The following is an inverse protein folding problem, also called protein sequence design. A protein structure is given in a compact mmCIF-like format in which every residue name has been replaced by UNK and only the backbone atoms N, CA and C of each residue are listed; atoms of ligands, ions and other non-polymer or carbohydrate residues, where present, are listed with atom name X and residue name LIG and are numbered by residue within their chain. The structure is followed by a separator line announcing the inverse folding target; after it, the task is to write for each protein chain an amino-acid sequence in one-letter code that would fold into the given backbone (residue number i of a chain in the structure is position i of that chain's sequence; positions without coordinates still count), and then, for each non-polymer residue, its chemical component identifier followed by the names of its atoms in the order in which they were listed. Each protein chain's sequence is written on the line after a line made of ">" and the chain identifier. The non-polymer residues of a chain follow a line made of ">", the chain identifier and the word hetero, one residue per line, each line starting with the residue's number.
data_IF_919397389619
#
_entry.id   IF_919397389619
#
_cell.length_a   1.000
_cell.length_b   1.000
_cell.length_c   1.000
_cell.angle_alpha   90.00
_cell.angle_beta   90.00
_cell.angle_gamma   90.00
#
_symmetry.space_group_name_H-M   'P 1'
#
loop_
_entity.id
_entity.type
_entity.pdbx_description
1 polymer ?
#
# COMPACT_ATOMS: atom_id res chain seq x y z
N UNK A 1 -8.52 -16.00 5.07
CA UNK A 1 -7.78 -14.42 4.49
C UNK A 1 -8.02 -13.59 5.25
N UNK A 2 -7.67 -12.42 4.92
CA UNK A 2 -7.51 -11.36 5.94
C UNK A 2 -8.81 -10.68 5.17
N UNK A 3 -9.75 -9.99 6.27
CA UNK A 3 -10.98 -10.05 6.07
C UNK A 3 -11.27 -8.76 5.26
N UNK A 4 -10.33 -8.08 4.75
CA UNK A 4 -10.29 -7.07 3.49
C UNK A 4 -9.45 -7.33 2.75
N UNK A 5 -8.70 -8.95 2.54
CA UNK A 5 -8.30 -8.69 1.03
C UNK A 5 -9.15 -10.05 -0.01
N UNK A 6 -10.31 -10.15 0.10
CA UNK A 6 -11.26 -10.95 -0.82
C UNK A 6 -11.40 -10.38 -1.80
N UNK A 7 -10.97 -11.08 -3.10
CA UNK A 7 -11.54 -11.06 -4.06
C UNK A 7 -12.65 -11.10 -5.16
N UNK A 8 -13.59 -10.77 -3.88
CA UNK A 8 -14.91 -10.31 -4.16
C UNK A 8 -14.69 -8.95 -4.41
N UNK A 9 -14.23 -8.05 -3.81
CA UNK A 9 -13.75 -6.34 -4.38
C UNK A 9 -13.98 -6.35 -5.93
N UNK A 10 -12.10 -6.86 -6.13
CA UNK A 10 -12.46 -6.91 -7.13
C UNK A 10 -13.61 -7.85 -8.48
N UNK A 11 -13.90 -8.32 -8.13
CA UNK A 11 -15.03 -9.71 -9.02
C UNK A 11 -16.24 -8.33 -9.42
N UNK A 12 -16.85 -7.72 -8.82
CA UNK A 12 -17.41 -6.65 -9.22
C UNK A 12 -16.73 -5.34 -9.62
N UNK A 13 -15.76 -5.22 -9.65
CA UNK A 13 -15.33 -3.48 -10.08
C UNK A 13 -14.79 -3.53 -11.29
N UNK A 14 -15.35 -4.48 -12.17
CA UNK A 14 -15.09 -4.30 -13.84
C UNK A 14 -14.41 -3.67 -14.37
N UNK A 15 -13.43 -2.94 -13.65
CA UNK A 15 -12.24 -1.95 -14.12
C UNK A 15 -10.85 -2.85 -13.82
N UNK A 16 -10.09 -2.72 -14.83
CA UNK A 16 -9.18 -3.64 -14.51
C UNK A 16 -7.74 -3.15 -14.13
N UNK A 17 -6.84 -3.09 -13.20
CA UNK A 17 -6.04 -2.25 -12.38
C UNK A 17 -5.26 -2.00 -14.05
N UNK A 18 -4.70 -0.57 -13.76
CA UNK A 18 -4.08 0.09 -15.00
C UNK A 18 -2.43 0.59 -14.28
N UNK A 19 -1.31 -0.21 -14.67
CA UNK A 19 0.01 0.05 -14.20
C UNK A 19 0.20 0.92 -15.10
N UNK A 20 1.04 2.50 -14.70
CA UNK A 20 2.35 2.53 -16.26
C UNK A 20 3.47 3.26 -15.26
N UNK A 21 4.28 3.14 -16.03
CA UNK A 21 5.62 3.44 -16.11
C UNK A 21 6.58 3.82 -17.01
N UNK A 22 7.45 4.72 -17.10
CA UNK A 22 8.31 5.32 -17.74
C UNK A 22 10.01 5.34 -17.21
N UNK A 23 10.90 4.73 -17.63
CA UNK A 23 12.05 4.34 -17.12
C UNK A 23 13.37 4.83 -17.77
N UNK A 24 14.63 5.28 -17.30
CA UNK A 24 15.87 5.84 -17.78
C UNK A 24 16.82 4.94 -18.02
N UNK A 25 17.54 4.11 -17.94
CA UNK A 25 18.70 3.07 -18.07
C UNK A 25 20.12 3.66 -18.91
N UNK A 26 20.68 3.56 -18.07
CA UNK A 26 22.39 3.74 -18.36
C UNK A 26 23.54 2.75 -17.80
N UNK A 27 25.07 3.67 -18.54
CA UNK A 27 25.44 1.96 -17.70
C UNK A 27 26.17 1.29 -16.27
N UNK A 28 25.43 2.37 -15.77
CA UNK A 28 25.60 1.85 -14.06
C UNK A 28 24.23 2.36 -12.93
N UNK A 29 23.28 2.67 -13.64
CA UNK A 29 21.97 3.05 -12.89
C UNK A 29 20.68 2.82 -13.92
N UNK A 30 19.55 2.35 -13.20
CA UNK A 30 18.46 2.77 -13.53
C UNK A 30 17.58 3.49 -12.99
N UNK A 31 17.10 4.21 -13.29
CA UNK A 31 15.65 5.67 -12.63
C UNK A 31 14.63 4.92 -13.35
N UNK A 32 13.34 4.71 -12.64
CA UNK A 32 11.68 4.73 -13.13
C UNK A 32 10.92 5.11 -12.30
N UNK A 33 9.64 6.01 -12.95
CA UNK A 33 8.40 6.29 -12.26
C UNK A 33 7.97 5.71 -12.79
N UNK A 34 6.30 5.19 -12.06
CA UNK A 34 5.49 4.92 -12.11
C UNK A 34 3.83 5.16 -11.75
N UNK A 35 2.75 4.80 -11.98
CA UNK A 35 1.47 5.14 -11.39
C UNK A 35 1.05 3.65 -11.29
N UNK A 36 0.46 3.42 -10.52
CA UNK A 36 -0.72 2.70 -10.36
C UNK A 36 -2.24 2.96 -9.81
N UNK A 37 -3.25 2.40 -10.74
CA UNK A 37 -4.51 3.15 -10.20
C UNK A 37 -5.57 1.31 -10.54
N UNK A 38 -5.65 1.35 -9.07
CA UNK A 38 -7.02 0.05 -8.93
C UNK A 38 -8.12 1.00 -8.37
N UNK A 39 -9.66 0.47 -9.03
CA UNK A 39 -10.64 0.62 -8.94
C UNK A 39 -11.63 -1.10 -7.99
N UNK A 40 -11.53 -0.62 -7.11
CA UNK A 40 -12.81 -1.66 -6.54
C UNK A 40 -13.82 -1.38 -6.50
N UNK A 41 -15.39 -2.23 -5.79
CA UNK A 41 -16.59 -2.36 -5.76
C UNK A 41 -16.66 -2.60 -4.33
N UNK A 42 -17.06 -1.93 -3.19
CA UNK A 42 -16.55 -2.10 -1.39
C UNK A 42 -18.09 -2.96 -1.44
N UNK A 43 -19.06 -2.27 -1.93
CA UNK A 43 -20.51 -3.29 -1.53
C UNK A 43 -21.37 -3.37 -2.89
N UNK A 44 -21.96 -4.67 -3.25
CA UNK A 44 -23.25 -4.63 -4.51
C UNK A 44 -24.26 -3.96 -4.04
N UNK A 45 -24.40 -4.15 -2.78
CA UNK A 45 -26.00 -3.81 -2.29
C UNK A 45 -26.54 -2.31 -1.26
N UNK A 46 -27.49 -2.09 -1.29
CA UNK A 46 -27.36 -0.70 -0.44
C UNK A 46 -28.81 -0.94 0.56
N UNK A 47 -29.28 -0.46 1.33
CA UNK A 47 -30.55 0.45 1.86
C UNK A 47 -31.00 1.56 1.62
N UNK A 48 -32.41 1.50 1.15
CA UNK A 48 -32.80 2.49 0.72
C UNK A 48 -34.40 2.40 2.03
N UNK A 49 -34.84 3.82 2.54
CA UNK A 49 -36.17 3.74 2.81
C UNK A 49 -37.08 3.62 1.62
N UNK A 50 -38.31 2.53 1.29
CA UNK A 50 -39.02 3.08 0.44
C UNK A 50 -40.43 4.27 1.10
N UNK A 51 -41.64 4.46 0.03
CA UNK A 51 -42.62 5.10 0.37
C UNK A 51 -42.92 4.90 1.44
N UNK A 52 -42.73 3.61 2.00
CA UNK A 52 -43.82 3.39 3.41
C UNK A 52 -42.93 3.45 4.78
N UNK A 53 -41.53 4.11 4.34
CA UNK A 53 -40.32 4.62 5.18
C UNK A 53 -40.02 2.79 5.81
N UNK A 54 -40.13 2.06 5.24
CA UNK A 54 -39.43 0.22 5.23
C UNK A 54 -38.32 0.61 4.56
N UNK A 55 -37.07 -0.52 5.17
CA UNK A 55 -35.80 0.04 4.44
C UNK A 55 -35.63 -1.59 3.48
N UNK A 56 -35.56 -1.02 1.90
CA UNK A 56 -35.59 -2.50 1.05
C UNK A 56 -34.13 -2.23 0.86
N UNK A 57 -33.51 -3.29 -0.09
CA UNK A 57 -32.25 -3.76 -0.29
C UNK A 57 -32.10 -3.58 -2.28
N UNK A 58 -31.41 -2.39 -2.35
CA UNK A 58 -30.87 -2.08 -3.37
C UNK A 58 -29.74 -2.16 -4.32
N UNK A 59 -29.62 -2.33 -5.34
CA UNK A 59 -28.49 -2.72 -5.85
C UNK A 59 -27.71 -1.30 -6.13
N UNK A 60 -26.57 -1.69 -5.26
CA UNK A 60 -25.49 0.23 -5.14
C UNK A 60 -24.64 0.55 -6.71
N UNK A 61 -24.07 1.55 -6.48
CA UNK A 61 -22.86 1.50 -7.76
C UNK A 61 -21.68 2.00 -7.31
N UNK A 62 -21.65 1.62 -5.80
CA UNK A 62 -19.98 2.08 -4.82
C UNK A 62 -18.93 1.81 -5.78
N UNK A 63 -18.56 2.79 -5.85
CA UNK A 63 -16.41 2.31 -6.29
C UNK A 63 -15.95 3.23 -5.64
N UNK A 64 -14.24 2.86 -5.12
CA UNK A 64 -13.41 3.46 -4.49
C UNK A 64 -12.30 3.18 -5.86
N UNK A 65 -11.68 4.34 -5.99
CA UNK A 65 -10.60 4.15 -6.98
C UNK A 65 -9.45 4.79 -6.14
N UNK A 66 -8.71 4.35 -6.59
CA UNK A 66 -7.09 4.16 -5.83
C UNK A 66 -6.02 4.88 -6.49
N UNK A 67 -5.14 5.80 -6.27
CA UNK A 67 -4.03 6.19 -7.14
C UNK A 67 -2.72 6.20 -6.25
N UNK A 68 -1.76 5.01 -7.09
CA UNK A 68 -0.59 5.00 -6.18
C UNK A 68 0.60 5.48 -7.35
N UNK A 69 1.68 6.18 -6.47
CA UNK A 69 2.77 6.64 -7.35
C UNK A 69 4.00 5.59 -6.44
N UNK A 70 4.94 6.15 -7.68
CA UNK A 70 6.04 5.16 -7.40
C UNK A 70 7.61 6.06 -7.97
N UNK A 71 8.34 6.08 -7.27
CA UNK A 71 9.82 6.15 -7.60
C UNK A 71 11.27 5.45 -7.36
N UNK A 72 11.47 4.80 -8.25
CA UNK A 72 12.68 4.03 -7.90
C UNK A 72 14.21 3.90 -8.60
N UNK A 73 15.01 3.93 -8.00
CA UNK A 73 16.18 4.36 -8.66
C UNK A 73 17.62 2.63 -8.06
N UNK A 74 18.40 2.67 -9.17
CA UNK A 74 18.97 1.66 -8.79
C UNK A 74 20.42 1.96 -9.84
N UNK A 75 22.02 2.05 -8.82
CA UNK A 75 22.81 2.34 -9.17
C UNK A 75 24.26 0.96 -8.83
N UNK A 76 24.76 0.28 -9.48
CA UNK A 76 25.69 -0.12 -9.59
C UNK A 76 27.52 -0.16 -10.15
N UNK A 77 28.12 0.27 -9.70
CA UNK A 77 29.37 0.06 -10.05
C UNK A 77 30.09 -1.08 -9.35
N UNK A 78 31.28 -1.39 -10.03
CA UNK A 78 32.44 -2.25 -9.16
C UNK A 78 31.49 -3.09 -8.17
N UNK A 79 32.39 -3.06 -6.88
CA UNK A 79 31.60 -3.93 -5.91
C UNK A 79 30.30 -3.03 -4.86
N UNK A 80 29.70 -1.93 -5.49
CA UNK A 80 29.07 -1.58 -4.98
C UNK A 80 27.90 -1.33 -5.46
N UNK A 81 26.38 -1.20 -4.68
CA UNK A 81 24.96 -1.32 -5.19
C UNK A 81 24.51 -0.71 -4.55
N UNK A 82 24.07 0.15 -4.86
CA UNK A 82 22.82 0.83 -4.22
C UNK A 82 21.12 0.51 -4.73
N UNK A 83 20.14 0.58 -4.07
CA UNK A 83 18.59 0.63 -4.64
C UNK A 83 17.53 1.27 -3.42
N UNK A 84 17.17 1.94 -4.09
CA UNK A 84 16.02 2.88 -3.63
C UNK A 84 14.86 2.74 -4.00
N UNK A 85 13.66 2.85 -3.28
CA UNK A 85 12.12 3.15 -3.71
C UNK A 85 11.51 3.70 -3.23
N UNK A 86 10.50 4.57 -3.36
CA UNK A 86 9.75 5.63 -2.37
C UNK A 86 8.29 5.17 -3.25
N UNK A 87 7.30 5.16 -2.23
CA UNK A 87 5.99 5.12 -2.64
C UNK A 87 5.30 6.12 -2.22
N UNK A 88 4.14 6.48 -3.03
CA UNK A 88 3.46 7.83 -2.31
C UNK A 88 1.84 7.61 -3.08
N UNK A 89 0.59 7.53 -1.87
CA UNK A 89 -0.78 7.76 -2.46
C UNK A 89 -1.18 6.68 -1.81
N UNK A 90 -2.67 6.46 -2.39
CA UNK A 90 -3.93 5.21 -1.96
C UNK A 90 -3.57 4.11 -2.27
N UNK A 91 -4.38 3.31 -1.55
CA UNK A 91 -4.21 1.56 -2.22
C UNK A 91 -2.95 1.32 -2.49
N UNK A 92 -2.81 -0.20 -2.45
CA UNK A 92 -1.67 -0.95 -2.10
C UNK A 92 -1.79 -1.79 -1.00
N UNK A 93 -3.15 -2.53 -1.01
CA UNK A 93 -3.29 -3.76 -0.53
C UNK A 93 -2.51 -4.83 -0.88
N UNK A 94 -2.55 -4.92 -1.67
CA UNK A 94 -2.17 -5.81 -3.02
C UNK A 94 -1.02 -6.15 -2.84
N UNK A 95 -0.02 -4.71 -2.68
CA UNK A 95 1.52 -4.58 -2.11
C UNK A 95 1.86 -4.91 -1.15
N UNK A 96 1.36 -5.15 -0.05
CA UNK A 96 1.39 -4.95 1.33
C UNK A 96 1.77 -4.07 1.83
N UNK A 97 1.08 -2.81 1.28
CA UNK A 97 0.91 -1.51 2.18
C UNK A 97 0.40 -0.97 2.88
N UNK A 98 0.57 -0.15 3.82
CA UNK A 98 -0.52 -0.13 4.96
C UNK A 98 -1.45 1.28 3.88
N UNK A 99 -2.75 0.24 4.22
CA UNK A 99 -4.03 0.92 3.15
C UNK A 99 -4.83 1.22 3.53
N UNK A 100 -6.17 1.01 3.59
CA UNK A 100 -7.53 1.24 3.71
C UNK A 100 -8.50 2.19 3.16
N UNK A 101 -9.92 1.93 3.31
CA UNK A 101 -10.62 3.34 2.91
C UNK A 101 -12.21 3.03 4.10
N UNK A 102 -11.92 4.52 3.98
CA UNK A 102 -13.54 4.50 4.83
C UNK A 102 -14.45 5.12 4.22
N UNK A 103 -16.00 4.92 4.74
CA UNK A 103 -17.02 5.67 4.47
C UNK A 103 -17.26 6.88 5.02
N UNK A 104 -17.12 8.10 4.41
CA UNK A 104 -17.60 9.51 4.52
C UNK A 104 -18.77 10.18 3.93
N UNK A 105 -19.69 9.20 3.43
CA UNK A 105 -20.76 9.87 3.17
C UNK A 105 -22.06 8.73 2.48
N UNK A 106 -23.50 9.30 2.90
CA UNK A 106 -24.46 8.05 2.33
C UNK A 106 -25.20 8.88 0.94
N UNK A 107 -25.16 8.46 0.16
CA UNK A 107 -26.24 8.96 -0.87
C UNK A 107 -28.04 8.66 -0.56
N UNK A 108 -28.78 9.02 -1.22
CA UNK A 108 -30.33 8.89 -1.39
C UNK A 108 -30.20 7.82 -1.94
N UNK A 109 -29.64 7.28 -2.94
CA UNK A 109 -29.83 5.93 -3.63
C UNK A 109 -29.47 4.62 -2.75
N UNK A 110 -28.61 5.18 -1.57
CA UNK A 110 -28.24 4.06 -0.68
C UNK A 110 -26.76 4.00 -1.06
N UNK A 111 -25.96 4.37 -1.98
CA UNK A 111 -24.49 4.44 -2.66
C UNK A 111 -23.79 4.93 -1.42
N UNK A 112 -22.63 4.34 -1.34
CA UNK A 112 -21.59 5.32 -0.15
C UNK A 112 -20.36 5.99 -1.06
N UNK A 113 -19.82 7.35 -0.21
CA UNK A 113 -19.02 7.98 -0.58
C UNK A 113 -17.74 7.23 0.11
N UNK A 114 -16.51 7.45 -0.23
CA UNK A 114 -15.02 6.65 0.14
C UNK A 114 -14.52 7.85 0.20
N UNK A 115 -13.52 7.31 1.09
CA UNK A 115 -11.80 8.39 1.52
C UNK A 115 -11.34 7.24 1.59
N UNK A 116 -9.69 7.47 0.67
CA UNK A 116 -8.69 6.03 0.76
C UNK A 116 -8.11 6.86 1.94
N UNK A 117 -7.26 5.71 2.51
CA UNK A 117 -5.97 5.85 3.47
C UNK A 117 -4.80 6.26 2.81
N UNK A 118 -4.13 7.61 2.73
CA UNK A 118 -3.04 7.48 2.06
C UNK A 118 -2.21 7.00 2.91
N UNK A 119 -0.37 5.94 2.09
CA UNK A 119 0.24 5.82 2.59
C UNK A 119 1.94 6.47 1.93
N UNK A 120 2.86 6.70 2.76
CA UNK A 120 3.93 6.60 2.03
C UNK A 120 4.88 5.35 2.89
N UNK A 121 5.54 4.61 1.40
CA UNK A 121 6.95 3.65 1.98
C UNK A 121 7.60 4.20 0.84
N UNK A 122 8.92 3.57 2.05
CA UNK A 122 10.44 4.31 1.73
C UNK A 122 11.28 3.30 1.62
N UNK A 123 12.48 2.68 1.05
CA UNK A 123 13.49 1.61 1.52
C UNK A 123 14.70 2.09 0.62
N UNK A 124 15.70 2.11 1.25
CA UNK A 124 16.93 2.23 0.54
C UNK A 124 18.00 0.33 0.99
N UNK A 125 18.28 -0.15 -0.03
CA UNK A 125 19.19 -1.11 0.01
C UNK A 125 21.15 -0.84 -0.19
N UNK A 126 21.73 -0.95 0.42
CA UNK A 126 22.99 -0.57 -0.11
C UNK A 126 23.47 -2.06 0.11
N UNK A 127 24.46 -2.45 -0.69
CA UNK A 127 25.27 -3.56 -0.60
C UNK A 127 26.84 -3.44 -1.47
N UNK A 128 27.83 -3.71 -0.51
CA UNK A 128 29.45 -3.67 -0.66
C UNK A 128 30.15 -4.83 -0.92
N UNK A 129 30.80 -5.42 -1.79
CA UNK A 129 32.00 -6.19 -2.21
C UNK A 129 31.29 -7.48 -2.81
N UNK A 130 32.07 -8.32 -2.69
CA UNK A 130 31.96 -9.62 -3.55
C UNK A 130 31.93 -10.82 -3.16
N UNK A 131 33.29 -11.75 -2.50
CA UNK A 131 33.36 -12.68 -1.69
C UNK A 131 32.52 -12.65 -0.42
N UNK A 132 33.10 -11.31 0.33
CA UNK A 132 32.54 -11.03 1.73
C UNK A 132 31.40 -9.55 1.17
N UNK A 133 30.29 -9.97 1.52
CA UNK A 133 29.63 -9.07 0.90
C UNK A 133 28.50 -8.35 2.20
N UNK A 134 28.80 -7.22 3.03
CA UNK A 134 27.85 -6.14 3.71
C UNK A 134 26.68 -5.84 2.81
N UNK A 135 25.04 -6.02 3.25
CA UNK A 135 24.49 -5.19 3.02
C UNK A 135 23.61 -4.61 4.08
N UNK A 136 23.06 -3.35 3.91
CA UNK A 136 22.44 -3.17 4.78
C UNK A 136 20.73 -2.42 3.66
N UNK A 137 19.59 -2.87 4.39
CA UNK A 137 18.65 -2.54 4.47
C UNK A 137 17.82 -1.40 5.25
N UNK A 138 17.24 -0.78 4.82
CA UNK A 138 16.68 0.42 5.50
C UNK A 138 15.31 0.44 4.65
N UNK A 139 14.02 0.44 5.64
CA UNK A 139 12.95 0.60 5.45
C UNK A 139 11.76 1.85 6.14
N UNK A 140 11.40 2.72 5.61
CA UNK A 140 10.23 3.28 6.28
C UNK A 140 8.91 3.53 6.14
N UNK A 141 7.87 3.34 7.02
CA UNK A 141 6.72 3.39 6.68
C UNK A 141 5.88 4.40 7.32
N UNK A 142 4.45 5.22 6.30
CA UNK A 142 3.92 6.41 7.31
C UNK A 142 2.60 6.32 7.22
N UNK A 143 1.53 5.92 8.28
CA UNK A 143 0.08 6.35 7.03
C UNK A 143 -0.13 7.82 7.40
N UNK A 144 -0.79 8.83 6.26
CA UNK A 144 -0.93 9.96 6.16
C UNK A 144 -2.44 10.51 6.57
N UNK A 145 -3.05 9.27 6.74
CA UNK A 145 -4.67 9.56 7.20
C UNK A 145 -5.26 9.72 6.04
N UNK A 146 -6.82 9.82 6.04
CA UNK A 146 -7.44 9.52 4.82
C UNK A 146 -7.56 10.88 4.03
N UNK A 147 -7.51 10.74 2.27
CA UNK A 147 -7.10 11.60 1.43
C UNK A 147 -8.03 13.15 1.56
N UNK A 148 -9.05 13.00 1.51
CA UNK A 148 -9.90 13.77 1.74
C UNK A 148 -10.64 14.35 3.16
N UNK A 149 -9.88 14.24 4.13
CA UNK A 149 -9.91 15.43 5.12
C UNK A 149 -11.04 14.88 5.90
N UNK A 150 -11.07 14.88 7.27
CA UNK A 150 -12.07 15.20 8.00
C UNK A 150 -13.39 13.88 8.06
N UNK A 151 -12.65 12.61 9.13
CA UNK A 151 -13.93 12.10 9.76
C UNK A 151 -14.06 13.14 10.94
N UNK A 152 -14.93 14.12 10.50
CA UNK A 152 -16.04 15.31 12.17
C UNK A 152 -16.14 14.24 12.90
N UNK A 153 -16.79 13.14 12.56
CA UNK A 153 -17.56 12.09 13.06
C UNK A 153 -17.01 10.92 13.68
N UNK A 154 -16.86 11.37 15.23
CA UNK A 154 -16.29 9.98 15.96
C UNK A 154 -16.84 8.32 15.40
N UNK A 155 -18.26 8.11 14.82
CA UNK A 155 -18.52 6.97 14.60
C UNK A 155 -18.28 6.86 13.27
N UNK A 156 -17.44 7.63 12.34
CA UNK A 156 -16.74 7.43 11.30
C UNK A 156 -15.42 6.77 11.47
N UNK A 157 -15.10 6.73 12.15
CA UNK A 157 -13.65 5.75 12.96
C UNK A 157 -14.30 4.33 12.82
N UNK A 158 -15.53 4.21 13.26
CA UNK A 158 -16.20 2.57 13.31
C UNK A 158 -16.15 2.23 11.87
N UNK A 159 -16.19 3.51 10.42
CA UNK A 159 -16.11 3.01 9.38
C UNK A 159 -15.13 2.65 8.58
N UNK A 160 -13.80 2.77 9.27
CA UNK A 160 -12.04 2.81 8.62
C UNK A 160 -12.37 1.38 8.27
N UNK A 161 -12.16 0.60 6.87
CA UNK A 161 -11.75 -0.29 6.02
C UNK A 161 -10.23 -0.58 6.32
N UNK A 162 -9.70 -1.31 6.89
CA UNK A 162 -8.38 -1.60 6.05
C UNK A 162 -7.96 -3.10 5.67
N UNK A 163 -6.82 -2.83 4.68
CA UNK A 163 -6.72 -4.08 4.23
C UNK A 163 -6.30 -5.33 6.00
N UNK A 164 -6.76 -6.79 5.70
CA UNK A 164 -7.17 -7.79 7.00
C UNK A 164 -5.07 -8.12 7.44
N UNK A 165 -4.36 -7.51 7.21
CA UNK A 165 -2.88 -8.07 7.37
C UNK A 165 -2.62 -7.31 9.06
N UNK A 166 -3.22 -6.79 9.82
CA UNK A 166 -3.45 -6.36 11.12
C UNK A 166 -2.71 -4.64 11.53
N UNK A 167 -2.53 -4.36 10.52
CA UNK A 167 -2.39 -2.62 10.16
C UNK A 167 -3.37 -1.41 10.50
N UNK A 168 -4.35 -2.25 11.17
CA UNK A 168 -5.17 -1.13 11.74
C UNK A 168 -5.18 -0.23 12.36
N UNK A 169 -4.12 -0.17 12.78
CA UNK A 169 -3.67 1.32 13.92
C UNK A 169 -2.22 1.79 13.55
N UNK A 170 -1.56 1.36 12.97
CA UNK A 170 0.15 1.54 12.39
C UNK A 170 0.08 3.01 11.88
N UNK A 171 1.16 3.82 12.57
CA UNK A 171 0.46 5.28 12.39
C UNK A 171 2.45 5.55 11.64
N UNK A 172 3.21 4.47 11.75
CA UNK A 172 4.82 4.86 11.15
C UNK A 172 5.68 3.19 11.48
N UNK A 173 6.06 2.98 11.11
CA UNK A 173 7.27 1.60 10.87
C UNK A 173 8.43 2.30 10.28
N UNK A 174 9.34 1.43 11.07
CA UNK A 174 10.76 1.34 10.92
C UNK A 174 11.57 -0.04 10.50
N UNK A 175 12.38 -0.59 9.76
CA UNK A 175 12.97 -1.23 9.57
C UNK A 175 14.44 -1.27 9.08
N UNK A 176 15.56 -1.66 9.84
CA UNK A 176 16.88 -2.24 9.98
C UNK A 176 17.47 -3.49 9.67
N UNK A 177 17.95 -3.35 8.47
CA UNK A 177 18.30 -5.34 8.50
C UNK A 177 19.84 -4.93 7.66
N UNK A 178 20.87 -5.24 8.28
CA UNK A 178 22.18 -5.58 7.68
C UNK A 178 22.39 -7.20 8.21
N UNK A 179 23.26 -7.13 6.78
CA UNK A 179 23.42 -8.55 6.57
C UNK A 179 24.79 -8.63 6.11
N UNK A 180 25.54 -10.29 6.61
CA UNK A 180 26.72 -10.47 5.81
C UNK A 180 26.82 -11.54 5.11
N UNK A 181 27.19 -11.41 4.18
CA UNK A 181 27.02 -12.63 2.92
C UNK A 181 28.54 -13.42 2.11
N UNK A 182 29.00 -15.03 2.73
CA UNK A 182 29.88 -15.24 2.19
C UNK A 182 29.43 -15.99 1.11
N UNK A 183 30.42 -15.52 -0.14
CA UNK A 183 29.88 -16.12 -1.51
C UNK A 183 31.14 -17.48 -1.97
N UNK A 184 30.85 -18.55 -2.18
CA UNK A 184 31.65 -19.67 -2.54
C UNK A 184 31.70 -20.70 -3.73
N UNK A 185 31.87 -20.11 -4.61
CA UNK A 185 31.81 -20.73 -5.94
C UNK A 185 30.11 -20.50 -6.64
N UNK A 186 29.34 -21.18 -6.28
CA UNK A 186 28.30 -21.21 -6.63
C UNK A 186 26.94 -21.09 -5.19
N UNK A 187 27.68 -21.12 -4.27
CA UNK A 187 26.77 -21.10 -2.57
C UNK A 187 26.98 -19.67 -2.08
N UNK A 188 26.15 -19.60 -1.38
CA UNK A 188 25.76 -18.51 -0.56
C UNK A 188 25.81 -18.74 1.07
N UNK A 189 26.35 -18.18 1.61
CA UNK A 189 26.11 -18.27 3.45
C UNK A 189 25.76 -16.70 3.88
N UNK A 190 24.87 -16.73 4.45
CA UNK A 190 24.26 -15.31 4.90
C UNK A 190 24.07 -15.32 6.53
N UNK A 191 24.46 -14.01 7.05
CA UNK A 191 23.65 -13.75 8.48
C UNK A 191 23.40 -12.32 8.17
N UNK A 192 21.87 -12.83 8.79
CA UNK A 192 21.06 -11.33 8.53
C UNK A 192 20.58 -11.22 10.16
N UNK A 193 20.40 -9.97 10.24
CA UNK A 193 19.72 -9.68 11.35
C UNK A 193 18.69 -8.44 11.19
N UNK A 194 17.56 -8.72 11.49
CA UNK A 194 16.59 -7.61 11.35
C UNK A 194 16.08 -7.09 12.39
N UNK A 195 15.92 -5.98 12.82
CA UNK A 195 15.07 -5.25 13.97
C UNK A 195 13.98 -4.01 12.85
N UNK A 196 12.35 -4.29 13.64
CA UNK A 196 11.85 -3.66 13.45
C UNK A 196 10.51 -2.91 14.62
N UNK A 197 10.87 -1.67 14.15
CA UNK A 197 9.21 -1.05 15.39
C UNK A 197 8.71 -0.53 14.85
N UNK A 198 7.29 -0.58 15.24
CA UNK A 198 6.19 0.18 15.41
C UNK A 198 5.41 0.78 16.03
N UNK A 199 5.43 2.10 15.42
CA UNK A 199 4.26 3.21 16.07
C UNK A 199 2.88 3.05 16.16
N UNK A 200 2.26 2.82 16.62
CA UNK A 200 0.39 2.44 16.55
C UNK A 200 0.18 4.05 16.87
N UNK A 201 -0.40 4.41 16.28
CA UNK A 201 -1.67 5.78 16.59
C UNK A 201 -2.27 5.70 18.06
N UNK A 202 -3.26 6.55 18.40
CA UNK A 202 -3.68 6.95 19.44
C UNK A 202 -5.37 6.48 18.54
#
# INVERSE_FOLDING_TARGET
>A
GPVGASAIYMKYGMTPEVYAAVGVKGKNYLLRVGADLLSIKPRVYGQVADEYGDMVTVRVSDRKTSLLYYIYGQYAKGKFSLKAKSTYGEGGEHMNLMSGYAKVGENTDGSWNYASLRNTSSWVSMSYGKKWQGVLFLGYMKNLGLADGVLEDPIAKTNVYFCGNGFSNINQMYRINPQLIYNIGKMNIGLEYQWTSVQYGD
#
